data_IF_250786650060
#
_entry.id   IF_250786650060
#
_cell.length_a   1.000
_cell.length_b   1.000
_cell.length_c   1.000
_cell.angle_alpha   90.00
_cell.angle_beta   90.00
_cell.angle_gamma   90.00
#
_symmetry.space_group_name_H-M   'P 1'
#
loop_
_entity.id
_entity.type
_entity.pdbx_description
1 polymer ?
#
# COMPACT_ATOMS: atom_id res chain seq x y z
N UNK A 1 -6.42 -7.39 4.87
CA UNK A 1 -7.81 -8.32 4.48
C UNK A 1 -7.60 -8.27 2.85
N UNK A 2 -8.09 -9.16 2.39
CA UNK A 2 -8.03 -10.48 0.92
C UNK A 2 -9.76 -10.33 0.60
N UNK A 3 -9.95 -9.79 -0.21
CA UNK A 3 -11.93 -10.11 -1.13
C UNK A 3 -11.30 -9.63 -2.11
N UNK A 4 -11.57 -10.50 -3.33
CA UNK A 4 -11.62 -10.44 -4.54
C UNK A 4 -11.75 -11.62 -5.59
N UNK A 5 -12.03 -11.50 -6.96
CA UNK A 5 -12.83 -12.57 -7.77
C UNK A 5 -11.53 -12.62 -8.83
N UNK A 6 -11.34 -11.40 -9.27
CA UNK A 6 -10.01 -11.22 -10.48
C UNK A 6 -8.99 -10.42 -10.23
N UNK A 7 -8.60 -10.57 -8.91
CA UNK A 7 -7.06 -9.38 -8.04
C UNK A 7 -6.01 -10.02 -8.99
N UNK A 8 -5.82 -10.87 -9.63
CA UNK A 8 -4.18 -11.40 -10.60
C UNK A 8 -3.76 -10.27 -11.62
N UNK A 9 -2.44 -10.37 -11.33
CA UNK A 9 -1.69 -9.09 -11.88
C UNK A 9 -1.14 -10.24 -12.84
N UNK A 10 -1.61 -10.05 -14.02
CA UNK A 10 -1.26 -10.71 -15.07
C UNK A 10 0.06 -9.58 -15.82
N UNK A 11 0.94 -10.05 -15.70
CA UNK A 11 2.80 -9.36 -15.97
C UNK A 11 3.25 -9.86 -17.36
N UNK A 12 3.64 -9.16 -18.42
CA UNK A 12 4.07 -9.62 -19.45
C UNK A 12 5.49 -9.88 -19.79
N UNK A 13 5.96 -8.91 -18.55
CA UNK A 13 7.38 -8.56 -18.80
C UNK A 13 7.81 -9.28 -17.68
N UNK A 14 9.61 -9.02 -17.59
CA UNK A 14 10.00 -9.26 -16.17
C UNK A 14 9.69 -8.74 -15.05
N UNK A 15 10.28 -8.86 -13.72
CA UNK A 15 9.78 -8.07 -12.50
C UNK A 15 10.36 -7.03 -12.56
N UNK A 16 11.37 -6.72 -13.03
CA UNK A 16 12.40 -5.57 -12.91
C UNK A 16 11.73 -4.20 -13.68
N UNK A 17 10.76 -5.00 -14.52
CA UNK A 17 10.03 -3.37 -15.41
C UNK A 17 9.10 -2.80 -14.52
N UNK A 18 8.64 -3.26 -13.48
CA UNK A 18 7.17 -3.20 -12.38
C UNK A 18 8.40 -2.16 -10.99
N UNK A 19 7.54 -1.57 -10.66
CA UNK A 19 7.67 -1.10 -9.19
C UNK A 19 6.63 -1.77 -8.13
N UNK A 20 7.60 -2.87 -8.32
CA UNK A 20 6.48 -4.16 -7.19
C UNK A 20 6.80 -3.20 -5.53
N UNK A 21 6.17 -2.79 -4.69
CA UNK A 21 5.71 -2.77 -3.75
C UNK A 21 5.33 -3.50 -1.95
N UNK A 22 4.75 -4.06 -2.65
CA UNK A 22 4.77 -4.95 -1.63
C UNK A 22 4.09 -6.64 -2.44
N UNK A 23 4.37 -7.35 -1.93
CA UNK A 23 4.53 -8.95 -2.37
C UNK A 23 3.59 -9.78 -1.20
N UNK A 24 2.73 -10.93 -1.75
CA UNK A 24 2.87 -12.23 -0.70
C UNK A 24 4.25 -12.90 -0.52
N UNK A 25 3.57 -13.38 0.72
CA UNK A 25 4.97 -13.77 1.47
C UNK A 25 5.42 -15.22 0.86
N UNK A 26 4.22 -16.16 0.05
CA UNK A 26 4.68 -17.30 -0.69
C UNK A 26 3.94 -17.30 -1.96
N UNK A 27 4.55 -18.12 -2.55
CA UNK A 27 3.91 -18.27 -4.28
C UNK A 27 2.41 -18.96 -4.26
N UNK A 28 2.51 -20.04 -3.71
CA UNK A 28 1.21 -20.89 -3.91
C UNK A 28 0.20 -20.94 -3.31
N UNK A 29 -0.99 -21.09 -3.57
CA UNK A 29 -2.03 -20.84 -2.76
C UNK A 29 -1.91 -21.75 -1.43
N UNK A 30 -3.19 -21.16 -0.63
CA UNK A 30 -3.72 -20.13 -0.70
C UNK A 30 -2.69 -18.48 -0.21
N UNK A 31 -1.43 -18.72 -0.06
CA UNK A 31 -0.91 -17.72 0.83
C UNK A 31 -0.60 -17.02 -0.79
N UNK A 32 -0.59 -16.76 -1.61
CA UNK A 32 -0.19 -16.09 -2.82
C UNK A 32 -2.11 -16.52 -3.52
N UNK A 33 -3.07 -15.59 -3.07
CA UNK A 33 -4.53 -15.80 -2.72
C UNK A 33 -5.28 -15.60 -4.65
N UNK A 34 -4.20 -15.79 -5.59
CA UNK A 34 -4.71 -15.19 -7.04
C UNK A 34 -3.62 -15.48 -8.23
N UNK A 35 -2.58 -15.69 -7.39
CA UNK A 35 -1.56 -16.65 -8.15
C UNK A 35 -0.86 -15.55 -9.04
N UNK A 36 -0.76 -14.41 -8.32
CA UNK A 36 -0.51 -12.94 -9.00
C UNK A 36 1.61 -13.57 -9.65
N UNK A 37 1.77 -13.09 -10.55
CA UNK A 37 3.33 -12.74 -11.47
C UNK A 37 3.84 -12.28 -10.21
N UNK A 38 5.24 -12.57 -9.78
CA UNK A 38 5.82 -12.25 -8.93
C UNK A 38 5.78 -12.03 -7.59
N UNK A 39 4.78 -12.71 -7.34
CA UNK A 39 3.66 -12.40 -5.65
C UNK A 39 3.40 -11.43 -5.46
N UNK A 40 2.89 -10.50 -6.63
CA UNK A 40 2.61 -9.35 -6.76
C UNK A 40 1.15 -9.07 -5.90
N UNK A 41 1.64 -8.06 -4.89
CA UNK A 41 0.10 -7.43 -4.02
C UNK A 41 0.08 -5.77 -4.68
N UNK A 42 1.00 -5.27 -4.58
CA UNK A 42 0.86 -3.86 -4.46
C UNK A 42 1.88 -3.51 -5.79
N UNK A 43 1.66 -2.39 -6.46
CA UNK A 43 2.46 -1.55 -7.36
C UNK A 43 2.53 0.12 -7.25
N UNK A 44 3.50 0.37 -7.80
CA UNK A 44 3.65 2.01 -8.02
C UNK A 44 3.90 2.62 -9.04
N UNK A 45 3.18 3.36 -9.95
CA UNK A 45 3.91 4.29 -10.77
C UNK A 45 5.64 4.60 -10.72
N UNK A 46 6.23 5.27 -11.45
CA UNK A 46 7.29 5.48 -11.63
C UNK A 46 7.74 6.58 -10.89
N UNK A 47 7.18 7.39 -10.45
CA UNK A 47 7.17 8.81 -9.90
C UNK A 47 6.32 8.60 -8.36
N UNK A 48 6.27 7.41 -8.17
CA UNK A 48 5.21 6.78 -6.62
C UNK A 48 4.14 7.71 -6.10
N UNK A 49 3.31 7.86 -7.54
CA UNK A 49 2.22 9.27 -6.90
C UNK A 49 1.04 8.29 -7.14
N UNK A 50 1.04 7.16 -7.85
CA UNK A 50 -0.34 6.40 -8.01
C UNK A 50 0.13 4.86 -7.12
N UNK A 51 -0.45 4.51 -6.59
CA UNK A 51 -0.14 3.37 -5.96
C UNK A 51 -1.93 2.41 -5.84
N UNK A 52 -1.55 1.25 -6.59
CA UNK A 52 -2.75 0.03 -6.64
C UNK A 52 -2.57 -1.18 -5.75
N UNK A 53 -3.64 -1.41 -5.04
CA UNK A 53 -3.23 -2.38 -4.03
C UNK A 53 -4.46 -3.69 -4.10
N UNK A 54 -4.38 -4.92 -4.24
CA UNK A 54 -5.24 -5.98 -3.93
C UNK A 54 -5.90 -5.86 -2.70
N UNK A 55 -4.75 -5.92 -1.86
CA UNK A 55 -5.27 -6.03 -0.08
C UNK A 55 -6.43 -5.05 0.35
N UNK A 56 -7.20 -5.06 1.05
CA UNK A 56 -8.02 -4.01 1.63
C UNK A 56 -7.03 -3.93 2.74
N UNK A 57 -5.97 -2.56 2.69
CA UNK A 57 -5.59 -2.04 3.63
C UNK A 57 -5.99 -1.25 4.54
N UNK A 58 -7.54 -0.29 4.08
CA UNK A 58 -8.33 0.44 4.95
C UNK A 58 -9.51 -0.30 5.85
N UNK A 59 -9.52 -1.44 5.12
CA UNK A 59 -10.39 -2.78 5.94
C UNK A 59 -9.47 -3.28 7.48
N UNK A 60 -8.15 -2.77 7.43
CA UNK A 60 -7.54 -3.34 8.38
C UNK A 60 -6.81 -2.12 9.13
N UNK A 61 -7.94 -1.24 9.51
CA UNK A 61 -7.20 -0.22 10.84
C UNK A 61 -7.29 -0.40 11.69
N UNK A 62 -7.99 -1.11 12.35
CA UNK A 62 -7.96 -1.17 14.18
C UNK A 62 -7.76 -2.73 14.25
N UNK A 63 -6.74 -3.08 15.77
CA UNK A 63 -7.46 -4.47 16.04
C UNK A 63 -8.09 -5.41 15.75
N UNK A 64 -9.08 -5.00 16.03
CA UNK A 64 -10.65 -6.21 15.86
C UNK A 64 -10.82 -6.17 14.53
N UNK A 65 -10.34 -5.84 13.26
CA UNK A 65 -10.45 -6.30 12.11
C UNK A 65 -9.95 -6.70 11.96
N UNK A 66 -8.83 -7.37 12.38
CA UNK A 66 -7.78 -8.68 12.16
C UNK A 66 -8.04 -9.75 12.69
N UNK A 67 -8.19 -11.31 11.75
CA UNK A 67 -8.44 -12.45 12.47
C UNK A 67 -7.71 -13.09 13.49
N UNK A 68 -6.22 -12.50 13.20
CA UNK A 68 -5.29 -12.69 14.33
C UNK A 68 -4.46 -11.67 13.98
N UNK A 69 -4.35 -11.23 15.57
CA UNK A 69 -3.80 -9.97 16.14
C UNK A 69 -2.29 -10.90 16.84
N UNK A 70 -1.21 -10.01 16.69
CA UNK A 70 -0.21 -11.03 17.95
C UNK A 70 -0.21 -10.05 19.67
N UNK A 71 -0.44 -11.58 20.23
CA UNK A 71 -0.60 -11.02 21.39
C UNK A 71 0.30 -10.27 22.58
N UNK A 72 -0.41 -9.30 23.91
CA UNK A 72 0.10 -8.05 24.37
C UNK A 72 0.56 -6.87 23.34
N UNK A 73 -0.10 -6.89 22.38
CA UNK A 73 0.12 -5.52 21.34
C UNK A 73 -1.12 -4.46 21.83
N UNK A 74 -1.03 -3.20 22.02
CA UNK A 74 -1.86 -2.26 22.59
C UNK A 74 -1.83 -0.74 21.50
N UNK A 75 -1.84 -1.24 20.31
CA UNK A 75 -1.69 -0.47 19.06
C UNK A 75 -2.98 -0.05 18.66
N UNK A 76 -3.25 1.71 18.60
CA UNK A 76 -4.42 2.48 18.69
C UNK A 76 -5.01 2.30 16.80
N UNK A 77 -3.80 2.25 16.28
CA UNK A 77 -4.32 1.83 14.87
C UNK A 77 -3.16 0.95 14.22
N UNK A 78 -3.62 0.04 12.97
CA UNK A 78 -2.63 -0.98 12.46
C UNK A 78 -1.60 0.01 11.60
N UNK A 79 -0.41 -0.76 10.87
CA UNK A 79 0.94 -0.27 10.51
C UNK A 79 0.11 0.18 9.12
N UNK A 80 -1.31 -0.72 8.87
CA UNK A 80 -1.27 -0.06 7.37
C UNK A 80 -1.81 1.54 7.33
N UNK A 81 -2.39 2.06 8.47
CA UNK A 81 -2.60 3.56 8.35
C UNK A 81 -1.10 4.10 7.84
N UNK A 82 -0.40 3.74 8.51
CA UNK A 82 1.00 4.71 8.05
C UNK A 82 0.47 5.19 6.31
N UNK A 83 0.06 4.55 5.76
CA UNK A 83 -0.07 4.93 4.03
C UNK A 83 -0.94 6.00 3.77
N UNK A 84 -2.14 6.31 4.48
CA UNK A 84 -2.60 7.55 5.09
C UNK A 84 -2.00 8.57 5.16
N UNK A 85 -1.04 8.43 6.37
CA UNK A 85 -0.29 9.12 7.26
C UNK A 85 0.37 9.72 6.44
N UNK A 86 1.18 8.97 5.65
CA UNK A 86 2.12 9.23 4.46
C UNK A 86 1.89 10.50 3.44
N UNK A 87 0.39 9.95 2.63
CA UNK A 87 -0.54 10.22 2.26
C UNK A 87 -0.87 11.98 2.27
N UNK A 88 -1.42 12.21 3.91
CA UNK A 88 -1.80 13.31 4.01
C UNK A 88 -0.50 13.88 4.35
N UNK A 89 0.86 13.31 5.02
CA UNK A 89 1.96 14.23 4.91
C UNK A 89 2.73 15.10 3.85
N UNK A 90 2.79 14.36 3.08
CA UNK A 90 2.94 14.89 1.31
C UNK A 90 2.16 15.93 1.15
N UNK A 91 1.00 15.64 1.39
CA UNK A 91 0.21 17.32 0.46
C UNK A 91 0.53 18.04 1.33
N UNK A 92 0.48 17.75 2.78
CA UNK A 92 0.98 18.93 3.68
C UNK A 92 2.08 20.03 3.19
N UNK A 93 3.01 18.90 2.68
CA UNK A 93 4.32 19.06 2.12
C UNK A 93 4.42 20.26 1.30
N UNK A 94 3.61 19.68 -0.23
CA UNK A 94 3.27 20.63 -0.91
C UNK A 94 2.80 21.08 -1.01
N UNK A 95 1.67 22.08 -0.25
CA UNK A 95 1.31 23.16 0.28
C UNK A 95 2.24 24.40 0.87
N UNK A 96 2.76 23.53 2.05
CA UNK A 96 3.88 24.37 2.63
C UNK A 96 4.81 25.14 2.03
N UNK A 97 5.52 24.61 0.68
CA UNK A 97 6.30 24.85 -0.22
C UNK A 97 5.83 25.77 -1.07
N UNK A 98 4.49 25.56 -1.32
CA UNK A 98 3.89 26.92 -1.70
C UNK A 98 3.69 27.99 -1.97
N UNK A 99 3.04 28.11 -0.34
CA UNK A 99 2.95 29.19 0.56
C UNK A 99 4.42 30.13 0.88
N UNK A 100 5.59 28.98 1.43
CA UNK A 100 6.87 29.78 1.08
C UNK A 100 7.26 30.66 0.30
N UNK A 101 7.44 29.62 -1.27
CA UNK A 101 7.03 30.67 -2.56
C UNK A 101 6.46 31.81 -2.77
N UNK A 102 5.43 31.66 -2.78
CA UNK A 102 4.57 33.06 -2.39
C UNK A 102 4.73 34.10 -1.42
N UNK A 103 5.43 33.82 -0.49
CA UNK A 103 6.07 34.95 0.47
C UNK A 103 7.36 35.68 0.17
N UNK A 104 7.99 34.99 -0.99
CA UNK A 104 9.31 35.49 -1.41
C UNK A 104 9.75 36.34 -2.75
N UNK A 105 7.79 36.10 -2.91
CA UNK A 105 7.80 37.25 -4.16
C UNK A 105 7.04 38.33 -3.54
N UNK A 106 6.64 38.81 -2.65
CA UNK A 106 6.18 40.14 -2.49
C UNK A 106 7.11 41.21 -1.57
#
# INVERSE_FOLDING_TARGET
WISHGEGKFSLPYSEDRYNVVAKYRYTDYPANPNGSHFDTAMMASDNGRHLVVMPHIERSVFQWNWPYYPKGRTDEVSPWHEAFVNARKWIEKQHADQDGARSVFQ
#
